data_IF_415196994487
#
_entry.id   IF_415196994487
#
_cell.length_a   1.000
_cell.length_b   1.000
_cell.length_c   1.000
_cell.angle_alpha   90.00
_cell.angle_beta   90.00
_cell.angle_gamma   90.00
#
_symmetry.space_group_name_H-M   'P 1'
#
loop_
_entity.id
_entity.type
_entity.pdbx_description
1 polymer ?
#
# COMPACT_ATOMS: atom_id res chain seq x y z
N UNK A 1 31.32 -4.64 33.50
CA UNK A 1 30.32 -5.57 32.76
C UNK A 1 29.43 -3.87 32.16
N UNK A 2 29.95 -3.75 30.69
CA UNK A 2 29.77 -2.93 29.81
C UNK A 2 28.56 -3.50 28.92
N UNK A 3 27.24 -2.77 29.36
CA UNK A 3 26.50 -2.74 28.69
C UNK A 3 26.28 -1.73 27.18
N UNK A 4 26.91 -2.11 26.70
CA UNK A 4 26.58 -2.01 25.09
C UNK A 4 25.10 -1.69 24.42
N UNK A 5 24.82 -0.71 23.68
CA UNK A 5 23.59 -0.37 23.49
C UNK A 5 23.49 -1.18 21.95
N UNK A 6 22.31 -2.19 22.28
CA UNK A 6 22.21 -3.04 21.18
C UNK A 6 21.93 -1.60 20.08
N UNK A 7 22.07 -1.89 19.07
CA UNK A 7 22.30 -1.17 18.23
C UNK A 7 20.85 -1.22 17.40
N UNK A 8 19.77 -0.23 17.35
CA UNK A 8 18.53 -0.34 16.95
C UNK A 8 18.77 -0.45 15.52
N UNK A 9 18.49 -1.77 15.20
CA UNK A 9 18.30 -2.24 13.69
C UNK A 9 17.61 -1.00 13.08
N UNK A 10 17.93 -0.18 11.62
CA UNK A 10 17.49 0.79 11.42
C UNK A 10 15.96 0.45 11.14
N UNK A 11 14.79 1.56 11.41
CA UNK A 11 13.61 0.68 11.21
C UNK A 11 13.88 0.81 9.46
N UNK A 12 13.00 -0.70 9.34
CA UNK A 12 13.03 -0.73 7.65
C UNK A 12 12.10 0.82 6.98
N UNK A 13 12.22 1.45 5.97
CA UNK A 13 11.14 2.39 5.37
C UNK A 13 9.87 1.48 5.51
N UNK A 14 8.51 2.13 6.11
CA UNK A 14 7.39 1.52 5.99
C UNK A 14 7.03 1.17 5.01
N UNK A 15 6.85 -0.29 4.37
CA UNK A 15 6.93 -0.47 3.22
C UNK A 15 4.90 -1.00 3.09
N UNK A 16 4.80 0.00 2.00
CA UNK A 16 3.01 -0.16 1.64
C UNK A 16 2.42 -0.68 0.40
N UNK A 17 1.05 -1.25 0.96
CA UNK A 17 0.93 -1.69 -0.56
C UNK A 17 -0.41 -1.25 -0.67
N UNK A 18 -0.83 -0.20 -1.99
CA UNK A 18 -1.83 1.01 -2.17
C UNK A 18 -3.13 -0.11 -2.80
N UNK A 19 -4.09 -0.48 -2.52
CA UNK A 19 -5.46 -0.30 -3.31
C UNK A 19 -5.37 0.76 -4.11
N UNK A 20 -6.33 1.10 -5.40
CA UNK A 20 -6.46 1.16 -6.40
C UNK A 20 -7.11 2.15 -6.11
N UNK A 21 -8.26 2.45 -4.90
CA UNK A 21 -9.41 3.41 -4.33
C UNK A 21 -8.17 4.72 -4.02
N UNK A 22 -7.34 4.34 -3.23
CA UNK A 22 -6.47 5.25 -2.60
C UNK A 22 -5.86 5.92 -3.71
N UNK A 23 -5.03 5.45 -5.18
CA UNK A 23 -5.09 6.55 -5.66
C UNK A 23 -6.01 7.29 -6.26
N UNK A 24 -7.14 6.95 -6.38
CA UNK A 24 -8.31 7.49 -7.38
C UNK A 24 -8.88 8.76 -5.79
N UNK A 25 -8.70 8.15 -4.84
CA UNK A 25 -9.69 9.29 -3.99
C UNK A 25 -8.03 10.66 -3.78
N UNK A 26 -6.86 9.99 -3.80
CA UNK A 26 -5.65 10.85 -3.92
C UNK A 26 -6.24 11.71 -4.98
N UNK A 27 -6.16 11.77 -6.19
CA UNK A 27 -6.73 12.36 -7.56
C UNK A 27 -7.56 13.40 -7.53
N UNK A 28 -8.57 12.67 -6.85
CA UNK A 28 -9.97 13.71 -6.81
C UNK A 28 -9.73 14.46 -5.23
N UNK A 29 -8.91 14.60 -4.46
CA UNK A 29 -8.53 15.55 -3.48
C UNK A 29 -7.49 14.99 -2.91
N UNK A 30 -6.36 15.79 -3.01
CA UNK A 30 -4.95 15.81 -3.22
C UNK A 30 -4.32 16.01 -1.86
N UNK A 31 -5.53 17.22 -0.97
CA UNK A 31 -5.28 17.60 0.56
C UNK A 31 -6.28 16.53 1.59
N UNK A 32 -6.71 15.37 1.26
CA UNK A 32 -7.42 14.25 1.54
C UNK A 32 -6.38 12.93 2.52
N UNK A 33 -6.47 12.30 3.16
CA UNK A 33 -5.28 11.54 4.49
C UNK A 33 -4.72 10.48 3.36
N UNK A 34 -5.48 10.32 1.83
CA UNK A 34 -5.17 9.35 0.75
C UNK A 34 -3.87 10.25 0.10
N UNK A 35 -4.15 11.40 -0.51
CA UNK A 35 -3.61 12.47 -1.03
C UNK A 35 -2.06 12.43 0.04
N UNK A 36 -2.27 12.59 1.21
CA UNK A 36 -0.96 12.60 2.08
C UNK A 36 -0.47 11.21 2.10
N UNK A 37 -0.71 10.41 1.47
CA UNK A 37 -0.06 9.00 1.89
C UNK A 37 0.65 8.90 0.66
N UNK A 38 -0.03 9.72 -0.68
CA UNK A 38 0.88 10.13 -1.66
C UNK A 38 1.90 10.88 -1.80
N UNK A 39 1.66 11.84 -1.14
CA UNK A 39 3.27 12.61 -0.62
C UNK A 39 4.28 12.05 -0.13
N UNK A 40 3.71 11.30 0.90
CA UNK A 40 5.01 10.17 2.18
C UNK A 40 5.57 9.62 1.20
N UNK A 41 4.63 8.92 -0.23
CA UNK A 41 5.64 7.89 -0.65
C UNK A 41 6.14 8.79 -1.78
N UNK A 42 6.24 10.07 -2.83
CA UNK A 42 6.98 10.68 -3.40
C UNK A 42 8.00 11.41 -2.52
N UNK A 43 8.34 11.90 -1.33
CA UNK A 43 8.83 11.85 -0.86
C UNK A 43 9.93 10.66 -0.39
N UNK A 44 9.80 9.49 -0.84
CA UNK A 44 10.72 8.39 -0.27
C UNK A 44 10.81 8.23 1.20
N UNK A 45 9.50 8.83 2.15
CA UNK A 45 9.55 8.74 3.07
C UNK A 45 9.00 6.81 3.80
N UNK A 46 8.35 5.99 2.77
CA UNK A 46 7.32 5.22 2.44
C UNK A 46 7.81 4.52 1.10
N UNK A 47 8.04 3.37 1.31
CA UNK A 47 8.47 2.41 -0.07
C UNK A 47 6.94 2.05 -0.53
N UNK A 48 6.70 2.38 -1.75
CA UNK A 48 5.22 1.39 -2.33
C UNK A 48 5.62 0.40 -3.13
N UNK A 49 5.30 -0.62 -2.52
CA UNK A 49 5.68 -2.30 -3.16
C UNK A 49 4.70 -2.44 -3.58
N UNK A 50 4.86 -2.99 -5.31
CA UNK A 50 4.16 -2.94 -6.24
C UNK A 50 4.72 -4.01 -6.93
N UNK A 51 3.10 -4.85 -7.52
CA UNK A 51 3.58 -6.51 -8.59
C UNK A 51 3.17 -5.60 -9.67
N UNK A 52 3.60 -6.59 -10.98
CA UNK A 52 3.05 -6.19 -12.56
C UNK A 52 1.71 -6.15 -12.69
N UNK A 53 0.53 -7.10 -11.36
CA UNK A 53 -0.66 -7.51 -11.39
C UNK A 53 -1.55 -5.65 -11.12
N UNK A 54 -0.67 -5.37 -9.45
CA UNK A 54 -1.79 -3.83 -8.89
C UNK A 54 -1.51 -2.87 -10.22
N UNK A 55 0.11 -3.19 -10.36
CA UNK A 55 0.58 -1.97 -11.50
C UNK A 55 -0.46 -1.83 -12.62
N UNK A 56 -0.65 -2.70 -13.24
CA UNK A 56 -1.50 -2.80 -14.79
C UNK A 56 -3.03 -2.38 -14.03
N UNK A 57 -3.84 -2.72 -12.92
CA UNK A 57 -4.86 -2.96 -12.42
C UNK A 57 -5.24 -0.92 -11.95
N UNK A 58 -4.03 -0.86 -11.11
CA UNK A 58 -4.26 0.88 -11.12
C UNK A 58 -4.14 1.84 -12.27
N UNK A 59 -3.21 1.06 -13.09
CA UNK A 59 -3.48 2.09 -14.37
C UNK A 59 -4.29 1.88 -15.17
N UNK A 60 -5.08 0.47 -15.51
CA UNK A 60 -6.16 0.29 -15.90
C UNK A 60 -7.29 1.42 -15.61
N UNK A 61 -7.21 1.09 -14.55
CA UNK A 61 -8.69 2.12 -13.03
C UNK A 61 -8.51 3.28 -13.31
N UNK A 62 -7.12 4.04 -13.12
CA UNK A 62 -7.51 5.69 -13.25
C UNK A 62 -7.34 6.12 -15.33
N UNK A 63 -6.75 5.40 -15.76
CA UNK A 63 -6.89 6.10 -17.35
C UNK A 63 -8.39 5.59 -17.89
N UNK A 64 -9.21 5.53 -16.63
CA UNK A 64 -10.91 5.25 -17.07
C UNK A 64 -11.62 5.85 -16.46
N UNK A 65 -11.39 7.23 -15.52
CA UNK A 65 -11.89 7.97 -14.69
C UNK A 65 -11.40 9.39 -14.96
N UNK A 66 -12.06 9.85 -15.67
CA UNK A 66 -11.47 11.47 -16.06
C UNK A 66 -12.25 12.45 -14.54
N UNK A 67 -11.48 13.38 -14.18
CA UNK A 67 -10.20 13.65 -14.58
C UNK A 67 -8.59 13.20 -14.56
N UNK A 68 -9.05 11.76 -13.91
CA UNK A 68 -7.51 11.69 -13.14
C UNK A 68 -6.69 11.26 -14.50
N UNK A 69 -5.30 11.50 -14.58
CA UNK A 69 -4.55 11.03 -15.17
C UNK A 69 -3.37 9.95 -14.71
N UNK A 70 -3.12 9.03 -15.44
CA UNK A 70 -2.00 8.16 -14.87
C UNK A 70 -0.78 8.51 -14.70
N UNK A 71 -0.39 9.40 -15.79
CA UNK A 71 0.97 10.63 -15.11
C UNK A 71 0.78 11.07 -14.28
N UNK A 72 0.15 11.12 -13.32
CA UNK A 72 0.51 11.25 -11.79
C UNK A 72 0.69 10.35 -10.86
N UNK A 73 0.59 9.76 -11.10
CA UNK A 73 0.98 8.43 -10.35
C UNK A 73 1.99 7.48 -10.79
N UNK A 74 2.26 7.49 -11.86
CA UNK A 74 3.34 6.34 -12.76
C UNK A 74 4.69 6.71 -11.99
N UNK A 75 5.20 7.62 -11.74
CA UNK A 75 6.34 7.78 -10.82
C UNK A 75 6.35 6.93 -9.24
N UNK A 76 5.11 6.98 -8.90
CA UNK A 76 4.90 6.15 -7.56
C UNK A 76 5.33 4.85 -7.86
N UNK A 77 5.55 3.96 -8.94
CA UNK A 77 5.84 2.66 -9.24
C UNK A 77 7.51 2.04 -9.82
N UNK A 78 8.39 2.74 -8.68
CA UNK A 78 9.68 2.87 -8.65
C UNK A 78 10.38 1.45 -8.80
N UNK A 79 11.36 1.00 -9.94
CA UNK A 79 11.77 -0.36 -10.18
C UNK A 79 12.45 -0.88 -8.87
N UNK A 80 13.21 -0.01 -8.04
CA UNK A 80 13.64 -0.70 -7.27
C UNK A 80 12.83 -1.29 -5.72
N UNK A 81 11.25 -0.66 -6.16
CA UNK A 81 10.27 -1.16 -5.10
C UNK A 81 9.30 -2.12 -5.24
N UNK A 82 9.64 -2.81 -6.73
CA UNK A 82 9.02 -3.94 -7.49
C UNK A 82 8.67 -4.85 -6.89
N UNK A 83 8.19 -5.69 -6.51
CA UNK A 83 7.90 -7.25 -6.03
C UNK A 83 8.16 -8.19 -7.42
N UNK A 84 9.50 -8.53 -6.95
CA UNK A 84 9.51 -10.28 -7.79
C UNK A 84 9.26 -11.12 -7.03
N UNK A 85 8.32 -12.18 -7.50
CA UNK A 85 8.27 -12.91 -6.42
C UNK A 85 6.71 -13.68 -6.66
N UNK A 86 6.27 -14.99 -6.54
CA UNK A 86 4.72 -14.74 -6.55
C UNK A 86 4.22 -15.02 -5.11
N UNK A 87 2.93 -13.97 -5.46
CA UNK A 87 1.96 -13.47 -4.46
C UNK A 87 0.94 -14.84 -4.48
N UNK A 88 0.46 -15.62 -5.20
CA UNK A 88 -0.28 -16.69 -5.39
C UNK A 88 -2.08 -16.28 -4.80
N UNK A 89 -2.38 -14.80 -5.56
CA UNK A 89 -3.88 -14.40 -4.90
C UNK A 89 -4.71 -15.20 -5.05
N UNK A 90 -5.00 -16.41 -5.32
CA UNK A 90 -5.79 -17.56 -5.40
C UNK A 90 -5.82 -18.21 -4.09
N UNK A 91 -4.81 -18.24 -3.02
CA UNK A 91 -4.71 -18.39 -1.68
C UNK A 91 -5.70 -17.73 -0.71
N UNK A 92 -5.88 -16.61 -0.88
CA UNK A 92 -6.87 -15.43 -0.71
C UNK A 92 -7.99 -15.41 -0.54
N UNK A 93 -8.69 -16.75 -0.71
CA UNK A 93 -10.53 -17.12 -1.05
C UNK A 93 -11.06 -16.44 0.02
N UNK A 94 -10.53 -16.25 1.14
CA UNK A 94 -11.68 -15.70 1.85
C UNK A 94 -11.99 -13.97 1.92
N UNK A 95 -11.14 -13.44 0.71
CA UNK A 95 -11.26 -12.40 0.56
C UNK A 95 -12.77 -12.62 -0.32
N UNK A 96 -13.96 -11.80 -0.65
CA UNK A 96 -14.80 -12.31 -1.32
C UNK A 96 -14.70 -11.35 -2.99
N UNK A 97 -14.26 -10.68 -3.11
CA UNK A 97 -13.98 -9.78 -4.11
C UNK A 97 -12.58 -10.40 -4.87
N UNK A 98 -12.32 -10.98 -5.85
CA UNK A 98 -11.51 -12.05 -6.31
C UNK A 98 -10.52 -10.82 -6.81
N UNK A 99 -10.38 -9.95 -7.62
CA UNK A 99 -9.60 -8.51 -7.70
C UNK A 99 -9.22 -7.90 -6.26
N UNK A 100 -9.42 -7.91 -4.99
CA UNK A 100 -8.81 -7.50 -3.97
C UNK A 100 -7.92 -7.87 -3.72
N UNK A 101 -8.23 -9.57 -4.19
CA UNK A 101 -6.92 -10.80 -3.29
C UNK A 101 -5.98 -10.24 -4.04
N UNK A 102 -5.44 -10.10 -4.67
CA UNK A 102 -4.08 -9.85 -5.53
C UNK A 102 -3.54 -8.43 -4.86
N UNK A 103 -3.99 -7.15 -4.01
CA UNK A 103 -3.41 -6.45 -3.05
C UNK A 103 -3.11 -6.75 -1.52
N UNK A 104 -3.88 -7.56 -0.99
CA UNK A 104 -3.92 -8.70 -0.11
C UNK A 104 -2.25 -9.53 -0.03
N UNK A 105 -2.68 -10.31 -1.28
CA UNK A 105 -1.54 -11.32 -1.28
C UNK A 105 -0.03 -10.60 -1.25
N UNK A 106 -0.42 -9.31 -2.38
CA UNK A 106 1.44 -8.80 -2.30
C UNK A 106 1.31 -8.52 -0.71
N UNK A 107 0.65 -7.28 -0.40
CA UNK A 107 0.89 -7.08 0.77
C UNK A 107 1.31 -8.28 2.29
N UNK A 108 0.40 -9.28 2.10
CA UNK A 108 1.32 -10.56 2.97
C UNK A 108 2.72 -10.65 2.57
N UNK A 109 2.57 -11.47 1.44
CA UNK A 109 3.58 -11.86 1.01
C UNK A 109 5.32 -11.16 1.07
N UNK A 110 5.06 -9.88 0.71
CA UNK A 110 6.22 -8.34 1.04
C UNK A 110 6.16 -7.94 2.23
N UNK A 111 5.56 -8.58 3.29
CA UNK A 111 5.34 -8.06 4.63
C UNK A 111 5.04 -6.50 4.86
N UNK A 112 4.16 -6.02 3.99
CA UNK A 112 3.87 -4.80 4.16
C UNK A 112 2.48 -4.72 4.47
N UNK A 113 1.95 -3.34 4.65
CA UNK A 113 0.94 -2.77 5.49
C UNK A 113 -0.18 -2.51 3.95
N UNK A 114 -1.40 -2.96 3.95
CA UNK A 114 -2.57 -2.43 3.09
C UNK A 114 -3.13 -1.57 3.62
N UNK A 115 -3.45 -0.58 2.40
CA UNK A 115 -3.78 0.57 2.61
C UNK A 115 -5.07 0.87 1.70
N UNK A 116 -6.28 0.33 2.03
CA UNK A 116 -7.63 0.26 1.19
C UNK A 116 -8.65 1.17 2.15
N UNK A 117 -9.78 1.89 1.57
CA UNK A 117 -11.17 2.06 1.82
C UNK A 117 -12.29 1.15 2.28
N UNK A 118 -11.78 0.28 1.41
CA UNK A 118 -13.18 -1.22 1.00
C UNK A 118 -13.21 -1.90 2.74
N UNK A 119 -14.55 -1.85 3.12
CA UNK A 119 -14.57 -2.70 4.32
C UNK A 119 -14.07 -4.04 4.20
N UNK A 120 -14.44 -4.55 3.12
CA UNK A 120 -14.56 -6.24 2.57
C UNK A 120 -12.95 -6.38 3.24
N UNK A 121 -12.07 -5.32 3.18
CA UNK A 121 -10.56 -5.87 3.30
C UNK A 121 -10.27 -5.08 4.78
N UNK A 122 -10.97 -4.41 5.48
CA UNK A 122 -10.81 -3.84 7.04
C UNK A 122 -11.31 -4.77 7.86
N UNK A 123 -12.12 -5.70 7.54
CA UNK A 123 -12.30 -6.35 8.35
C UNK A 123 -11.80 -8.50 8.00
N UNK A 124 -10.74 -8.79 8.15
CA UNK A 124 -9.94 -9.64 7.87
C UNK A 124 -9.97 -10.72 8.89
N UNK A 125 -10.80 -11.79 9.17
CA UNK A 125 -10.52 -12.70 9.97
C UNK A 125 -9.37 -13.90 10.16
N UNK A 126 -8.13 -13.49 9.04
CA UNK A 126 -6.78 -13.68 9.30
C UNK A 126 -6.31 -12.89 9.84
N UNK A 127 -5.22 -13.05 10.70
CA UNK A 127 -4.81 -11.78 11.69
C UNK A 127 -3.14 -11.74 11.12
N UNK A 128 -2.73 -11.87 10.02
CA UNK A 128 -1.53 -11.78 9.22
C UNK A 128 -1.73 -10.55 8.40
N UNK A 129 -2.87 -10.37 7.65
CA UNK A 129 -3.23 -9.28 7.17
C UNK A 129 -3.12 -7.55 7.45
N UNK A 130 -2.46 -6.76 7.53
CA UNK A 130 -2.46 -5.43 8.47
C UNK A 130 -2.78 -4.77 6.91
N UNK A 131 -4.16 -4.36 7.39
CA UNK A 131 -4.73 -3.29 6.38
C UNK A 131 -5.39 -2.15 7.20
N UNK A 132 -5.33 -0.83 6.70
CA UNK A 132 -5.72 0.62 7.51
C UNK A 132 -6.11 1.22 6.32
N UNK A 133 -7.53 2.14 6.63
CA UNK A 133 -7.80 3.31 5.83
C UNK A 133 -6.54 4.25 5.91
N UNK A 134 -6.45 4.78 5.00
CA UNK A 134 -5.45 5.86 5.27
C UNK A 134 -5.01 7.15 6.78
N UNK A 135 -6.24 7.09 7.24
CA UNK A 135 -6.26 7.74 8.69
C UNK A 135 -5.69 7.19 9.59
N UNK A 136 -6.12 6.01 9.45
CA UNK A 136 -5.66 4.89 10.86
C UNK A 136 -4.47 4.79 10.46
N UNK A 137 -3.41 4.29 9.14
CA UNK A 137 -2.06 4.26 8.74
C UNK A 137 -0.98 5.63 8.93
N UNK A 138 -2.11 6.90 9.21
CA UNK A 138 -1.00 7.68 9.63
C UNK A 138 -1.02 7.93 10.89
N UNK A 139 -2.41 8.19 11.59
CA UNK A 139 -2.17 8.14 13.27
C UNK A 139 -1.35 6.83 13.72
N UNK A 140 -1.47 6.33 13.13
CA UNK A 140 -0.47 4.71 13.26
C UNK A 140 0.90 4.87 13.50
N UNK A 141 1.43 5.86 12.39
CA UNK A 141 2.95 6.04 11.83
C UNK A 141 3.23 7.29 12.12
N UNK A 142 2.26 8.21 12.76
CA UNK A 142 3.07 9.39 13.67
C UNK A 142 2.12 9.63 14.69
N UNK A 143 2.55 8.45 15.54
CA UNK A 143 3.30 8.34 16.93
C UNK A 143 4.87 8.15 16.98
N UNK A 144 5.08 7.36 16.08
CA UNK A 144 6.48 6.62 15.79
C UNK A 144 7.40 7.20 15.45
N UNK A 145 7.28 8.46 15.08
CA UNK A 145 8.39 9.66 14.62
C UNK A 145 8.37 10.51 15.77
#
# INVERSE_FOLDING_TARGET
>A
MTDQPVAELPKLPTRVVLDTNILVAAGFNPKSHSGLIIEVIRNGEVDLIWDQATYRESRRIISRIPPLDWGDFEELFQPETEFVGDTNPQGFHWIPDADDRKFAALATIADADLISNDAHLLAPDSGELRVFTPAQWLAHNSRDR
#
